data_IF_856477325057
#
_entry.id   IF_856477325057
#
_cell.length_a   1.000
_cell.length_b   1.000
_cell.length_c   1.000
_cell.angle_alpha   90.00
_cell.angle_beta   90.00
_cell.angle_gamma   90.00
#
_symmetry.space_group_name_H-M   'P 1'
#
loop_
_entity.id
_entity.type
_entity.pdbx_description
1 polymer ?
#
# COMPACT_ATOMS: atom_id res chain seq x y z
N UNK A 1 -8.63 9.07 2.09
CA UNK A 1 -8.23 8.97 3.55
C UNK A 1 -7.71 10.04 4.44
N UNK A 2 -8.30 10.34 5.41
CA UNK A 2 -8.44 11.51 6.34
C UNK A 2 -7.36 10.98 7.29
N UNK A 3 -6.36 12.23 7.64
CA UNK A 3 -5.55 11.80 8.94
C UNK A 3 -6.49 11.28 9.78
N UNK A 4 -5.91 10.24 10.60
CA UNK A 4 -6.30 9.19 11.10
C UNK A 4 -8.02 8.30 10.84
N UNK A 5 -7.74 8.28 9.64
CA UNK A 5 -8.97 7.45 8.86
C UNK A 5 -7.91 6.11 8.38
N UNK A 6 -8.74 5.34 8.17
CA UNK A 6 -8.41 4.14 7.82
C UNK A 6 -8.65 3.74 6.26
N UNK A 7 -8.27 3.58 5.28
CA UNK A 7 -8.61 2.55 3.93
C UNK A 7 -8.26 0.89 4.16
N UNK A 8 -9.50 -0.19 4.37
CA UNK A 8 -8.80 -1.20 4.03
C UNK A 8 -9.44 -2.10 2.45
N UNK A 9 -8.43 -2.44 2.24
CA UNK A 9 -8.72 -3.27 0.91
C UNK A 9 -8.65 -5.00 0.67
N UNK A 10 -9.46 -5.54 0.59
CA UNK A 10 -9.06 -6.97 0.47
C UNK A 10 -8.90 -7.43 -0.74
N UNK A 11 -8.04 -8.57 -0.48
CA UNK A 11 -7.84 -9.10 -1.54
C UNK A 11 -8.89 -9.42 -2.58
N UNK A 12 -8.78 -9.40 -3.78
CA UNK A 12 -9.93 -9.18 -5.09
C UNK A 12 -10.90 -7.75 -4.74
N UNK A 13 -10.32 -7.15 -3.87
CA UNK A 13 -11.08 -6.07 -4.10
C UNK A 13 -10.72 -4.67 -5.02
N UNK A 14 -11.40 -3.79 -4.64
CA UNK A 14 -11.02 -2.83 -5.66
C UNK A 14 -11.01 -1.39 -5.17
N UNK A 15 -10.00 -0.01 -5.31
CA UNK A 15 -10.44 1.25 -5.00
C UNK A 15 -10.16 1.82 -5.98
N UNK A 16 -10.80 2.68 -6.14
CA UNK A 16 -10.03 3.76 -7.38
C UNK A 16 -10.30 5.33 -6.47
N UNK A 17 -9.80 6.23 -7.53
CA UNK A 17 -9.79 7.61 -7.18
C UNK A 17 -9.45 7.85 -5.70
N UNK A 18 -8.77 7.22 -4.84
CA UNK A 18 -8.06 7.26 -3.47
C UNK A 18 -7.58 8.23 -2.92
N UNK A 19 -7.59 9.29 -2.13
CA UNK A 19 -6.38 10.11 -1.73
C UNK A 19 -5.82 9.91 0.14
N UNK A 20 -4.93 9.61 0.05
CA UNK A 20 -4.06 9.40 1.10
C UNK A 20 -3.72 10.07 1.47
N UNK A 21 -4.13 10.90 2.65
CA UNK A 21 -3.33 12.14 3.15
C UNK A 21 -2.33 11.98 4.32
N UNK A 22 -2.17 12.45 4.39
CA UNK A 22 -0.84 11.81 5.61
C UNK A 22 -1.36 12.20 6.73
N UNK A 23 -1.23 10.97 7.80
CA UNK A 23 -1.35 10.26 8.99
C UNK A 23 -2.75 9.32 8.47
N UNK A 24 -3.53 9.24 7.42
CA UNK A 24 -4.19 7.98 6.88
C UNK A 24 -3.29 7.12 6.49
N UNK A 25 -4.27 5.73 7.25
CA UNK A 25 -3.99 4.47 6.55
C UNK A 25 -4.08 3.70 5.92
N UNK A 26 -3.67 2.88 4.75
CA UNK A 26 -3.96 2.11 3.89
C UNK A 26 -3.03 0.42 4.43
N UNK A 27 -4.56 0.09 4.68
CA UNK A 27 -4.02 -1.72 4.54
C UNK A 27 -4.78 -2.42 3.43
N UNK A 28 -4.05 -3.07 2.91
CA UNK A 28 -3.92 -3.87 1.21
C UNK A 28 -3.02 -4.92 1.49
N UNK A 29 -3.16 -5.28 0.38
CA UNK A 29 -2.28 -6.30 -0.12
C UNK A 29 -2.21 -6.38 -1.79
N UNK A 30 -1.35 -7.20 -2.24
CA UNK A 30 -0.75 -6.88 -3.83
C UNK A 30 -1.88 -7.66 -4.74
N UNK A 31 -2.91 -8.89 -3.85
CA UNK A 31 -3.92 -9.06 -4.41
C UNK A 31 -5.42 -8.56 -4.58
N UNK A 32 -5.17 -6.90 -4.32
CA UNK A 32 -6.03 -5.98 -3.88
C UNK A 32 -5.88 -5.04 -5.01
N UNK A 33 -6.59 -4.42 -5.74
CA UNK A 33 -6.50 -3.60 -6.93
C UNK A 33 -6.62 -1.84 -6.45
N UNK A 34 -5.92 -1.21 -5.85
CA UNK A 34 -5.98 0.16 -5.25
C UNK A 34 -5.14 1.16 -6.52
N UNK A 35 -5.92 2.43 -6.77
CA UNK A 35 -5.37 3.22 -7.80
C UNK A 35 -5.90 4.71 -6.81
N UNK A 36 -4.78 5.54 -7.15
CA UNK A 36 -5.08 7.05 -6.04
C UNK A 36 -3.74 7.46 -6.03
N UNK A 37 -4.17 8.66 -4.97
CA UNK A 37 -2.62 9.29 -4.41
C UNK A 37 -2.24 9.73 -3.28
N UNK A 38 -0.90 9.91 -2.94
CA UNK A 38 -1.01 10.01 -1.53
C UNK A 38 0.66 11.26 -1.46
N UNK A 39 1.01 11.42 -0.49
CA UNK A 39 1.76 12.42 -0.09
C UNK A 39 3.37 12.75 -1.32
N UNK A 40 3.19 11.59 -1.69
CA UNK A 40 3.97 11.38 -2.81
C UNK A 40 4.37 11.15 -3.77
N UNK A 41 2.89 11.27 -4.46
CA UNK A 41 2.34 11.39 -5.63
C UNK A 41 1.31 10.55 -6.05
N UNK A 42 1.00 9.91 -6.89
CA UNK A 42 0.39 8.86 -7.54
C UNK A 42 0.60 7.41 -6.98
N UNK A 43 -0.33 6.49 -6.54
CA UNK A 43 0.27 5.46 -5.71
C UNK A 43 -0.93 4.23 -6.47
N UNK A 44 -0.40 3.02 -7.43
CA UNK A 44 -0.70 2.41 -7.57
C UNK A 44 -0.89 0.74 -6.96
N UNK A 45 -1.45 -0.40 -6.55
CA UNK A 45 -1.58 -1.73 -6.44
C UNK A 45 -2.47 -2.35 -7.35
N UNK A 46 -1.59 -3.02 -8.18
CA UNK A 46 -2.11 -3.94 -8.90
C UNK A 46 -1.11 -4.93 -9.79
N UNK A 47 -2.19 -5.95 -10.72
CA UNK A 47 -1.70 -7.19 -11.17
C UNK A 47 -0.43 -7.65 -10.17
N UNK A 48 -0.34 -7.69 -9.13
CA UNK A 48 -0.04 -8.07 -8.18
C UNK A 48 1.44 -6.97 -8.00
N UNK A 49 1.89 -5.82 -8.12
CA UNK A 49 2.66 -4.85 -7.84
C UNK A 49 2.15 -3.58 -7.06
N UNK A 50 2.66 -3.32 -6.13
CA UNK A 50 2.61 -2.23 -5.95
C UNK A 50 3.83 -1.05 -5.97
N UNK A 51 3.06 0.38 -6.26
CA UNK A 51 4.29 1.39 -6.47
C UNK A 51 4.25 2.74 -5.91
N UNK A 52 4.49 3.03 -5.24
CA UNK A 52 4.50 4.44 -4.52
C UNK A 52 3.89 4.48 -3.23
N UNK A 53 3.57 3.17 -2.42
CA UNK A 53 2.25 3.09 -1.38
C UNK A 53 3.54 3.94 -0.20
N UNK A 54 2.83 4.17 0.40
CA UNK A 54 2.89 5.22 1.94
C UNK A 54 1.95 4.58 2.50
N UNK A 55 3.00 3.59 3.61
CA UNK A 55 2.52 2.88 5.47
C UNK A 55 2.94 3.71 6.37
N UNK A 56 1.99 4.64 6.61
CA UNK A 56 1.57 5.17 8.27
C UNK A 56 0.70 5.08 8.85
N UNK A 57 1.11 5.50 10.42
CA UNK A 57 -0.26 5.10 11.04
C UNK A 57 -1.22 3.93 11.26
N UNK A 58 -0.47 2.99 11.54
CA UNK A 58 -1.08 1.35 11.34
C UNK A 58 -1.64 1.33 10.01
N UNK A 59 -1.15 1.60 9.08
CA UNK A 59 -0.95 0.99 7.84
C UNK A 59 -0.07 -0.03 7.18
N UNK A 60 -0.96 -1.22 6.79
CA UNK A 60 -0.20 -2.17 6.50
C UNK A 60 -0.24 -2.50 4.74
N UNK A 61 0.61 -3.15 4.32
CA UNK A 61 0.85 -3.58 2.57
C UNK A 61 0.91 -4.93 2.75
N UNK A 62 0.31 -5.87 2.10
CA UNK A 62 1.16 -7.67 2.32
C UNK A 62 1.28 -7.72 0.52
N UNK A 63 2.86 -7.91 0.46
CA UNK A 63 3.65 -8.69 -0.91
C UNK A 63 3.35 -10.29 -0.66
N UNK A 64 2.19 -10.50 -1.61
CA UNK A 64 2.14 -12.35 -1.72
C UNK A 64 3.38 -12.83 -2.49
N UNK A 65 3.27 -14.00 -2.47
CA UNK A 65 4.30 -14.89 -3.67
C UNK A 65 4.25 -14.54 -4.93
N UNK A 66 5.35 -14.43 -5.23
CA UNK A 66 5.05 -14.09 -6.89
C UNK A 66 5.08 -12.57 -7.25
N UNK A 67 4.84 -11.69 -5.78
CA UNK A 67 3.89 -10.05 -6.33
C UNK A 67 5.29 -9.05 -5.64
N UNK A 68 5.28 -8.33 -6.45
CA UNK A 68 6.56 -6.89 -5.46
C UNK A 68 5.70 -5.90 -5.33
N UNK A 69 6.47 -5.11 -4.07
CA UNK A 69 6.01 -3.87 -4.08
C UNK A 69 7.67 -2.86 -4.15
N UNK A 70 7.52 -1.45 -4.75
CA UNK A 70 8.48 -0.77 -5.23
C UNK A 70 8.13 0.84 -4.96
N UNK A 71 8.81 1.10 -4.23
CA UNK A 71 8.98 2.94 -4.24
C UNK A 71 8.07 3.09 -2.46
N UNK A 72 8.19 1.90 -1.86
CA UNK A 72 6.90 1.89 -0.61
C UNK A 72 7.89 2.98 0.57
N UNK A 73 7.05 3.55 1.30
CA UNK A 73 8.07 4.28 2.67
C UNK A 73 6.86 3.55 3.24
N UNK A 74 7.53 2.92 4.41
CA UNK A 74 7.09 2.69 5.50
C UNK A 74 7.69 4.02 6.57
N UNK A 75 6.58 4.53 7.39
CA UNK A 75 6.92 5.15 8.27
C UNK A 75 6.67 4.97 9.71
N UNK A 76 6.24 5.78 10.28
CA UNK A 76 6.03 5.58 12.22
C UNK A 76 4.92 4.75 11.90
N UNK A 77 4.32 3.44 12.57
CA UNK A 77 3.38 2.81 12.85
C UNK A 77 3.20 2.13 11.39
N UNK A 78 3.74 2.07 10.27
CA UNK A 78 3.32 1.64 9.25
C UNK A 78 4.08 -0.23 9.13
N UNK A 79 3.43 -0.95 7.92
CA UNK A 79 3.59 -2.12 8.19
C UNK A 79 3.92 -2.78 7.11
N UNK A 80 5.22 -3.30 6.62
CA UNK A 80 5.29 -4.06 5.47
C UNK A 80 5.65 -5.57 5.19
N UNK A 81 4.91 -6.29 4.93
CA UNK A 81 4.93 -7.63 5.30
C UNK A 81 5.08 -8.45 3.56
N UNK A 82 6.81 -8.98 3.55
CA UNK A 82 6.49 -9.36 2.30
C UNK A 82 6.59 -11.26 2.98
N UNK A 83 5.91 -11.49 1.67
CA UNK A 83 5.33 -13.42 2.08
C UNK A 83 6.62 -13.85 1.34
N UNK A 84 7.21 -15.40 1.22
CA UNK A 84 8.13 -16.09 0.90
C UNK A 84 7.93 -16.04 -0.88
N UNK A 85 8.58 -16.01 -1.77
CA UNK A 85 8.57 -15.47 -3.14
C UNK A 85 8.56 -14.18 -3.52
N UNK A 86 7.94 -13.53 -2.21
CA UNK A 86 7.48 -11.58 -2.65
C UNK A 86 8.97 -11.28 -3.05
N UNK A 87 8.55 -9.79 -3.48
CA UNK A 87 9.60 -8.96 -3.66
C UNK A 87 9.79 -7.62 -3.27
N UNK A 88 10.15 -6.78 -2.40
CA UNK A 88 10.01 -5.49 -2.01
C UNK A 88 11.47 -4.54 -2.86
N UNK A 89 11.55 -3.73 -3.82
CA UNK A 89 12.57 -2.65 -3.97
C UNK A 89 12.22 -1.69 -3.57
N UNK A 90 13.52 -0.39 -3.21
CA UNK A 90 13.27 0.69 -3.09
C UNK A 90 12.58 1.08 -1.54
N UNK A 91 12.14 0.70 -0.82
CA UNK A 91 11.37 0.20 0.22
C UNK A 91 12.56 1.44 1.88
N UNK A 92 11.67 2.36 1.75
CA UNK A 92 12.17 3.35 3.23
C UNK A 92 11.50 2.95 4.30
#
# INVERSE_FOLDING_TARGET
VNQKGKLQVNAGGTATHVTLKQGGALVTSTAATVLGSNRLGNFTVENGKADGVVLESGGRLDVLEGHSARKTLVDDGGTLAVSAGGKATSVT
#
